data_IF_493205091956
#
_entry.id   IF_493205091956
#
_cell.length_a   1.000
_cell.length_b   1.000
_cell.length_c   1.000
_cell.angle_alpha   90.00
_cell.angle_beta   90.00
_cell.angle_gamma   90.00
#
_symmetry.space_group_name_H-M   'P 1'
#
loop_
_entity.id
_entity.type
_entity.pdbx_description
1 polymer ?
#
# COMPACT_ATOMS: atom_id res chain seq x y z
N UNK A 1 -7.52 -12.09 15.18
CA UNK A 1 -7.51 -12.60 13.87
C UNK A 1 -6.32 -12.80 13.51
N UNK A 2 -6.37 -13.66 12.40
CA UNK A 2 -5.11 -14.16 11.09
C UNK A 2 -5.65 -13.93 10.24
N UNK A 3 -5.02 -13.73 9.02
CA UNK A 3 -5.18 -13.29 7.90
C UNK A 3 -4.21 -13.96 7.34
N UNK A 4 -4.50 -14.54 5.99
CA UNK A 4 -3.58 -15.27 4.99
C UNK A 4 -2.78 -14.42 4.17
N UNK A 5 -1.29 -14.63 4.52
CA UNK A 5 -0.08 -13.91 4.10
C UNK A 5 -0.40 -13.60 2.75
N UNK A 6 -0.69 -14.15 1.52
CA UNK A 6 -1.16 -14.00 0.19
C UNK A 6 -2.12 -13.08 -0.51
N UNK A 7 -3.44 -12.82 0.87
CA UNK A 7 -3.81 -12.00 1.04
C UNK A 7 -3.62 -10.65 1.28
N UNK A 8 -2.78 -10.62 2.17
CA UNK A 8 -1.76 -9.69 2.90
C UNK A 8 -1.12 -9.51 1.80
N UNK A 9 -0.10 -10.23 0.88
CA UNK A 9 0.51 -9.24 -0.24
C UNK A 9 0.04 -8.97 -1.23
N UNK A 10 -1.43 -9.38 -1.44
CA UNK A 10 -1.97 -8.84 -2.86
C UNK A 10 -2.62 -7.65 -2.15
N UNK A 11 -2.74 -7.15 -1.43
CA UNK A 11 -3.28 -5.85 -0.53
C UNK A 11 -2.02 -5.02 -0.24
N UNK A 12 -0.88 -4.99 0.30
CA UNK A 12 -0.05 -4.35 -0.06
C UNK A 12 0.41 -4.13 -1.75
N UNK A 13 0.26 -4.97 -2.73
CA UNK A 13 0.47 -4.63 -3.65
C UNK A 13 -0.27 -4.02 -4.37
N UNK A 14 -1.85 -3.65 -4.19
CA UNK A 14 -3.05 -3.15 -4.58
C UNK A 14 -2.88 -1.75 -4.16
N UNK A 15 -2.41 -2.18 -2.53
CA UNK A 15 -2.47 -0.52 -1.70
C UNK A 15 -1.48 0.70 -2.48
N UNK A 16 0.02 -0.29 -2.76
CA UNK A 16 1.02 0.44 -3.13
C UNK A 16 1.02 1.11 -4.62
N UNK A 17 -0.38 0.55 -5.31
CA UNK A 17 -0.80 1.17 -6.47
C UNK A 17 -1.59 2.02 -6.87
N UNK A 18 -2.75 2.31 -5.56
CA UNK A 18 -4.09 3.34 -5.20
C UNK A 18 -2.89 4.52 -4.70
N UNK A 19 -2.07 4.24 -3.53
CA UNK A 19 -1.58 5.41 -3.46
C UNK A 19 -0.76 6.17 -4.23
N UNK A 20 0.18 5.43 -4.38
CA UNK A 20 1.39 6.11 -5.39
C UNK A 20 0.64 6.84 -6.43
N UNK A 21 -0.35 6.28 -6.91
CA UNK A 21 -1.29 6.91 -8.65
C UNK A 21 -1.66 8.16 -7.83
N UNK A 22 -2.65 7.94 -6.16
CA UNK A 22 -3.21 9.16 -5.64
C UNK A 22 -2.59 10.13 -5.79
N UNK A 23 -1.06 9.83 -4.87
CA UNK A 23 -0.06 10.96 -4.87
C UNK A 23 -0.04 11.30 -5.95
N UNK A 24 0.36 11.15 -6.86
CA UNK A 24 0.68 11.64 -8.35
C UNK A 24 -0.27 12.48 -8.99
N UNK A 25 -1.14 11.63 -8.88
CA UNK A 25 -2.93 12.84 -9.05
C UNK A 25 -2.78 14.07 -8.43
N UNK A 26 -2.48 13.59 -6.79
CA UNK A 26 -2.83 15.01 -6.08
C UNK A 26 -1.62 16.28 -6.02
N UNK A 27 -0.37 15.40 -6.42
CA UNK A 27 0.76 16.54 -6.50
C UNK A 27 0.51 17.18 -8.00
N UNK A 28 -0.17 16.92 -8.54
CA UNK A 28 -0.70 17.46 -10.20
C UNK A 28 -1.66 18.81 -9.60
N UNK A 29 -2.80 18.31 -9.46
CA UNK A 29 -3.95 19.20 -9.14
C UNK A 29 -3.25 20.16 -8.26
N UNK A 30 -2.19 20.49 -7.35
CA UNK A 30 -2.16 21.69 -6.17
C UNK A 30 -3.82 21.17 -4.93
N UNK A 31 -3.34 22.86 -4.55
CA UNK A 31 -4.98 22.86 -3.98
C UNK A 31 -6.24 23.05 -4.33
N UNK A 32 -5.77 22.89 -5.71
CA UNK A 32 -7.12 22.99 -6.40
C UNK A 32 -8.48 22.39 -5.96
N UNK A 33 -9.68 22.62 -5.49
CA UNK A 33 -10.82 22.04 -5.19
C UNK A 33 -11.08 21.03 -6.36
N UNK A 34 -11.62 19.77 -5.46
CA UNK A 34 -12.07 18.28 -6.34
C UNK A 34 -13.59 19.19 -6.93
N UNK A 35 -12.89 19.88 -7.95
CA UNK A 35 -14.59 20.46 -8.98
C UNK A 35 -14.94 18.93 -9.50
N UNK A 36 -16.12 18.74 -10.14
CA UNK A 36 -15.98 18.10 -11.24
C UNK A 36 -15.23 18.62 -12.84
N UNK A 37 -14.52 19.94 -12.90
CA UNK A 37 -14.26 20.25 -14.06
C UNK A 37 -12.75 19.55 -13.41
N UNK A 38 -12.12 19.32 -12.60
CA UNK A 38 -10.80 19.06 -12.51
C UNK A 38 -10.57 17.50 -12.05
N UNK A 39 -11.65 16.73 -12.37
CA UNK A 39 -11.77 15.34 -11.98
C UNK A 39 -10.91 14.59 -13.03
N UNK A 40 -9.96 13.72 -12.79
CA UNK A 40 -9.05 13.00 -13.67
C UNK A 40 -9.78 12.07 -14.83
N UNK A 41 -9.63 12.17 -15.47
CA UNK A 41 -9.91 11.32 -16.54
C UNK A 41 -9.45 9.63 -16.49
N UNK A 42 -9.52 8.72 -16.81
CA UNK A 42 -8.83 7.39 -16.81
C UNK A 42 -7.91 7.45 -18.02
N UNK A 43 -7.75 8.56 -18.77
CA UNK A 43 -6.59 9.04 -20.01
C UNK A 43 -6.01 9.99 -19.28
N UNK A 44 -6.10 10.67 -18.44
CA UNK A 44 -5.58 11.55 -17.93
C UNK A 44 -4.55 10.66 -17.00
N UNK A 45 -5.07 9.73 -16.25
CA UNK A 45 -4.36 9.03 -15.09
C UNK A 45 -3.15 7.78 -15.49
N UNK A 46 -3.70 7.03 -16.72
CA UNK A 46 -2.99 6.69 -17.72
C UNK A 46 -1.83 7.89 -18.25
N UNK A 47 -1.93 8.67 -18.70
CA UNK A 47 -0.41 9.40 -19.34
C UNK A 47 0.43 9.56 -17.83
N UNK A 48 -0.89 10.30 -17.04
CA UNK A 48 0.24 10.54 -15.97
C UNK A 48 1.18 9.53 -15.13
N UNK A 49 0.89 7.80 -15.32
CA UNK A 49 1.43 6.97 -14.64
C UNK A 49 2.50 6.60 -15.73
N UNK A 50 2.21 7.01 -17.18
CA UNK A 50 3.21 6.73 -18.32
C UNK A 50 4.42 7.35 -17.92
N UNK A 51 4.23 8.80 -17.39
CA UNK A 51 5.09 9.26 -17.55
C UNK A 51 6.15 9.42 -16.22
N UNK A 52 5.61 8.69 -15.16
CA UNK A 52 6.46 8.20 -14.44
C UNK A 52 6.76 6.70 -14.32
N UNK A 53 6.35 5.89 -15.81
CA UNK A 53 6.77 4.39 -15.52
C UNK A 53 8.11 4.03 -15.44
N UNK A 54 9.35 4.70 -15.61
CA UNK A 54 10.28 4.11 -15.37
C UNK A 54 10.97 4.14 -13.84
N UNK A 55 10.20 5.08 -13.26
CA UNK A 55 10.44 5.42 -11.26
C UNK A 55 9.73 4.28 -10.79
N UNK A 56 8.37 3.62 -11.79
CA UNK A 56 7.24 2.98 -10.54
C UNK A 56 8.24 1.50 -9.75
N UNK A 57 8.52 0.98 -10.70
CA UNK A 57 9.60 -0.35 -10.07
C UNK A 57 10.58 -0.19 -8.81
N UNK A 58 11.39 0.86 -9.65
CA UNK A 58 12.34 1.10 -8.22
C UNK A 58 11.92 1.38 -7.11
N UNK A 59 10.92 2.39 -6.98
CA UNK A 59 10.08 2.71 -5.61
C UNK A 59 9.13 1.65 -5.45
N UNK A 60 8.78 0.97 -6.10
CA UNK A 60 7.72 0.04 -5.41
C UNK A 60 8.79 -0.90 -4.76
N UNK A 61 9.76 -1.45 -5.50
CA UNK A 61 11.09 -2.57 -4.38
C UNK A 61 11.44 -2.35 -3.47
N UNK A 62 11.77 -0.74 -3.49
CA UNK A 62 11.95 -0.15 -2.01
C UNK A 62 10.84 0.30 -1.15
N UNK A 63 9.66 0.33 -1.54
CA UNK A 63 8.49 0.31 -0.76
C UNK A 63 8.25 -0.96 0.40
N UNK A 64 8.24 -1.73 -0.73
CA UNK A 64 7.80 -3.55 -0.55
C UNK A 64 8.96 -3.81 0.03
N UNK A 65 10.10 -3.61 0.16
CA UNK A 65 10.71 -5.00 0.60
C UNK A 65 10.92 -4.74 2.23
N UNK A 66 10.53 -3.80 3.43
CA UNK A 66 10.48 -3.96 4.45
C UNK A 66 9.13 -4.85 5.10
N UNK A 67 7.97 -4.68 4.53
CA UNK A 67 6.99 -4.81 4.21
C UNK A 67 7.26 -6.67 4.20
N UNK A 68 7.52 -6.71 3.14
CA UNK A 68 7.79 -8.28 2.49
C UNK A 68 8.58 -8.81 3.45
N UNK A 69 9.40 -8.30 4.00
CA UNK A 69 10.76 -9.04 5.14
C UNK A 69 10.10 -8.80 6.37
N UNK A 70 9.45 -8.27 6.55
CA UNK A 70 8.96 -8.23 8.34
C UNK A 70 7.51 -9.18 8.57
N UNK A 71 6.68 -9.56 7.33
CA UNK A 71 6.08 -10.44 7.07
C UNK A 71 6.64 -11.74 7.04
N UNK A 72 7.96 -11.89 7.13
CA UNK A 72 8.55 -13.50 6.75
C UNK A 72 9.45 -13.62 7.81
N UNK A 73 10.28 -12.41 8.48
CA UNK A 73 11.17 -12.22 9.44
C UNK A 73 10.95 -11.53 10.56
N UNK A 74 11.24 -12.12 11.64
CA UNK A 74 11.70 -11.45 12.83
C UNK A 74 12.42 -10.09 12.42
N UNK A 75 12.57 -8.77 13.38
CA UNK A 75 12.86 -7.42 12.93
C UNK A 75 14.43 -8.06 13.13
N UNK A 76 15.17 -9.01 13.89
CA UNK A 76 16.90 -8.96 14.08
C UNK A 76 16.87 -9.79 13.30
N UNK A 77 15.85 -10.40 12.37
CA UNK A 77 16.58 -11.78 11.28
C UNK A 77 16.58 -10.56 9.89
N UNK A 78 15.79 -9.11 10.02
CA UNK A 78 15.72 -8.58 8.56
C UNK A 78 17.34 -7.79 8.50
N UNK A 79 17.96 -7.45 9.97
CA UNK A 79 19.11 -6.30 9.66
C UNK A 79 19.99 -7.39 9.44
N UNK A 80 20.03 -8.64 9.49
CA UNK A 80 21.12 -9.73 9.41
C UNK A 80 20.99 -10.46 8.13
N UNK A 81 19.79 -9.92 7.36
CA UNK A 81 19.42 -10.58 5.95
C UNK A 81 19.62 -9.56 5.04
N UNK A 82 19.90 -8.36 5.44
CA UNK A 82 20.37 -6.90 4.72
C UNK A 82 21.79 -7.17 4.38
N UNK A 83 22.33 -7.43 5.59
CA UNK A 83 23.82 -6.85 5.92
C UNK A 83 24.79 -8.05 4.97
N UNK A 84 23.93 -9.53 5.04
CA UNK A 84 24.29 -10.79 4.22
C UNK A 84 24.44 -10.85 3.01
N UNK A 85 23.50 -9.86 2.39
CA UNK A 85 22.79 -9.72 1.13
C UNK A 85 24.05 -8.24 0.41
N UNK A 86 24.36 -7.80 1.65
CA UNK A 86 25.10 -5.90 1.16
C UNK A 86 26.54 -6.63 0.60
N UNK A 87 26.98 -8.07 1.45
CA UNK A 87 28.10 -8.50 1.51
C UNK A 87 28.33 -9.61 0.12
N UNK A 88 26.90 -9.90 -0.48
CA UNK A 88 27.10 -10.57 -1.20
C UNK A 88 26.82 -9.72 -2.67
N UNK A 89 26.63 -8.35 -2.69
CA UNK A 89 26.68 -7.89 -3.23
C UNK A 89 25.46 -7.80 -4.01
N UNK A 90 24.63 -8.25 -3.70
CA UNK A 90 22.89 -8.19 -4.20
C UNK A 90 22.39 -6.96 -4.61
N UNK A 91 21.71 -6.93 -5.65
CA UNK A 91 21.00 -5.38 -6.24
C UNK A 91 19.79 -6.04 -5.14
N UNK A 92 18.57 -4.93 -5.57
CA UNK A 92 17.25 -4.48 -4.89
C UNK A 92 16.59 -5.55 -5.35
N UNK A 93 15.93 -5.77 -6.47
CA UNK A 93 15.51 -7.56 -7.01
C UNK A 93 15.83 -8.45 -6.24
N UNK A 94 17.11 -9.08 -5.92
CA UNK A 94 17.55 -10.28 -5.10
C UNK A 94 17.11 -10.06 -3.75
N UNK A 95 17.30 -8.79 -3.37
CA UNK A 95 16.67 -8.39 -1.60
C UNK A 95 15.56 -8.22 -1.72
N UNK A 96 14.26 -7.76 -2.64
CA UNK A 96 13.07 -8.16 -2.44
C UNK A 96 12.78 -9.30 -2.68
N UNK A 97 13.10 -10.25 -3.86
CA UNK A 97 13.02 -11.71 -3.43
C UNK A 97 13.59 -12.52 -2.19
N UNK A 98 14.71 -11.96 -1.95
CA UNK A 98 15.04 -12.86 -0.27
C UNK A 98 13.62 -12.15 0.57
N UNK A 99 13.62 -11.34 0.63
CA UNK A 99 12.39 -10.59 1.45
C UNK A 99 10.38 -11.33 1.58
N UNK A 100 10.82 -11.80 0.48
CA UNK A 100 9.51 -12.74 -0.20
C UNK A 100 9.65 -14.20 0.27
N UNK A 101 10.84 -14.22 1.31
CA UNK A 101 11.20 -15.99 1.85
C UNK A 101 10.81 -17.01 1.32
N UNK A 102 10.28 -17.00 -0.20
CA UNK A 102 9.71 -18.23 -1.04
C UNK A 102 9.81 -17.81 -1.93
N UNK A 103 10.15 -18.41 -3.24
CA UNK A 103 9.93 -18.39 -4.78
C UNK A 103 8.27 -18.05 -4.82
N UNK A 104 7.62 -19.21 -4.02
CA UNK A 104 5.96 -18.89 -4.48
C UNK A 104 5.48 -17.49 -4.07
N UNK A 105 5.54 -16.68 -2.99
CA UNK A 105 5.51 -15.75 -2.43
C UNK A 105 6.35 -14.62 -3.66
N UNK A 106 7.10 -14.92 -4.32
CA UNK A 106 8.16 -13.86 -5.03
C UNK A 106 7.23 -13.81 -6.16
N UNK A 107 6.85 -15.06 -7.20
CA UNK A 107 5.94 -15.38 -8.03
C UNK A 107 4.42 -14.63 -7.64
N UNK A 108 4.20 -14.35 -6.67
CA UNK A 108 2.95 -14.16 -6.16
C UNK A 108 2.96 -12.52 -6.45
N UNK A 109 4.10 -12.08 -5.56
CA UNK A 109 4.33 -10.07 -5.47
C UNK A 109 4.41 -10.23 -7.17
N UNK A 110 5.15 -10.66 -8.35
CA UNK A 110 5.25 -9.98 -9.57
C UNK A 110 4.03 -10.21 -10.14
N UNK A 111 3.44 -11.34 -9.70
CA UNK A 111 2.01 -11.75 -10.62
C UNK A 111 1.03 -9.99 -10.23
N UNK A 112 1.30 -9.75 -8.98
CA UNK A 112 -0.17 -8.98 -8.53
C UNK A 112 0.99 -7.60 -9.27
N UNK A 113 1.47 -7.56 -8.88
CA UNK A 113 2.63 -6.01 -10.07
C UNK A 113 1.82 -5.92 -11.18
N UNK A 114 2.47 -6.91 -12.23
CA UNK A 114 1.90 -6.81 -13.45
C UNK A 114 0.72 -6.67 -14.01
N UNK A 115 -0.44 -7.31 -12.92
CA UNK A 115 -1.74 -7.04 -12.85
C UNK A 115 -2.26 -5.55 -12.72
N UNK A 116 -1.78 -5.12 -11.29
CA UNK A 116 -1.60 -3.80 -11.00
C UNK A 116 -1.25 -2.84 -11.90
N UNK A 117 0.11 -2.91 -12.41
CA UNK A 117 0.22 -2.14 -13.44
C UNK A 117 -0.17 -2.04 -14.85
N UNK A 118 -0.98 -3.49 -15.39
CA UNK A 118 -2.02 -3.57 -16.33
C UNK A 118 -3.15 -2.83 -16.47
N UNK A 119 -3.49 -2.89 -15.33
CA UNK A 119 -4.83 -2.11 -15.21
C UNK A 119 -4.69 -0.70 -14.98
N UNK A 120 -3.63 -0.08 -13.74
CA UNK A 120 -3.21 1.18 -14.37
C UNK A 120 -3.04 1.73 -16.01
N UNK A 121 -2.29 1.10 -16.59
CA UNK A 121 -2.35 1.14 -17.99
C UNK A 121 -3.40 0.95 -19.03
N UNK A 122 -4.56 0.32 -18.69
CA UNK A 122 -5.42 0.12 -19.38
C UNK A 122 -6.67 1.67 -19.33
N UNK A 123 -6.20 2.23 -18.09
CA UNK A 123 -7.03 3.27 -17.31
C UNK A 123 -8.13 2.63 -16.28
N UNK A 124 -7.40 1.59 -16.06
CA UNK A 124 -8.82 1.04 -14.81
C UNK A 124 -8.06 1.20 -13.78
N UNK A 125 -8.71 1.51 -12.76
CA UNK A 125 -8.19 1.95 -11.09
C UNK A 125 -8.77 0.66 -10.61
N UNK A 126 -7.23 0.07 -9.70
CA UNK A 126 -7.26 -1.26 -9.20
C UNK A 126 -8.25 -1.70 -8.45
N UNK A 127 -9.60 -1.62 -8.52
CA UNK A 127 -10.87 -2.24 -7.87
C UNK A 127 -11.55 -3.23 -7.49
N UNK A 128 -10.80 -4.16 -8.44
CA UNK A 128 -11.44 -5.59 -8.06
C UNK A 128 -10.92 -6.67 -7.22
N UNK A 129 -11.18 -7.07 -5.98
CA UNK A 129 -10.65 -7.85 -5.04
C UNK A 129 -11.45 -9.22 -5.13
N UNK A 130 -11.84 -9.71 -6.34
CA UNK A 130 -12.63 -10.62 -6.34
C UNK A 130 -11.74 -11.78 -6.75
N UNK A 131 -10.41 -11.49 -7.38
CA UNK A 131 -9.21 -11.70 -7.51
C UNK A 131 -8.41 -12.26 -6.28
N UNK A 132 -8.25 -12.06 -5.11
CA UNK A 132 -8.13 -12.25 -4.17
C UNK A 132 -8.79 -13.78 -3.36
N UNK A 133 -10.29 -14.00 -3.71
CA UNK A 133 -10.71 -15.07 -3.26
C UNK A 133 -9.34 -16.39 -3.91
N UNK A 134 -8.97 -16.35 -4.98
CA UNK A 134 -8.12 -17.69 -5.59
C UNK A 134 -7.04 -17.30 -4.56
N UNK A 135 -6.13 -16.82 -3.75
CA UNK A 135 -5.50 -16.83 -2.48
C UNK A 135 -5.47 -17.20 -1.46
N UNK A 136 -7.34 -17.55 -1.07
CA UNK A 136 -7.50 -18.11 0.19
C UNK A 136 -8.20 -19.25 -0.24
N UNK A 137 -8.18 -20.05 -1.30
CA UNK A 137 -9.12 -21.11 -1.43
C UNK A 137 -7.87 -22.29 -1.09
N UNK A 138 -6.21 -21.68 -1.60
CA UNK A 138 -5.66 -22.61 -2.32
C UNK A 138 -4.05 -22.87 -1.10
N UNK A 139 -4.16 -22.03 -0.61
CA UNK A 139 -2.93 -22.02 0.28
C UNK A 139 -2.55 -22.47 1.80
N UNK A 140 -1.46 -23.14 1.90
CA UNK A 140 -1.17 -23.25 3.33
C UNK A 140 -2.01 -22.56 4.27
N UNK A 141 -2.81 -23.47 5.25
CA UNK A 141 -3.47 -23.31 6.62
C UNK A 141 -2.09 -22.60 7.63
N UNK A 142 -0.53 -23.17 6.60
CA UNK A 142 0.08 -22.02 7.72
C UNK A 142 0.64 -20.52 7.76
N UNK A 143 0.58 -20.47 6.02
CA UNK A 143 1.03 -18.99 5.65
C UNK A 143 0.00 -17.86 6.07
N UNK A 144 -0.08 -17.89 7.60
CA UNK A 144 -0.44 -16.97 8.55
C UNK A 144 0.06 -15.63 9.13
N UNK A 145 -0.58 -14.55 9.41
CA UNK A 145 -0.10 -13.46 10.11
C UNK A 145 -1.24 -12.99 10.76
N UNK A 146 -0.74 -12.18 11.49
CA UNK A 146 -1.85 -11.69 12.65
C UNK A 146 -2.54 -10.10 12.20
N UNK A 147 -3.57 -10.57 11.80
CA UNK A 147 -4.41 -8.91 11.48
C UNK A 147 -3.98 -7.88 12.29
N UNK A 148 -3.22 -7.18 13.39
CA UNK A 148 -2.58 -6.35 13.77
C UNK A 148 -1.35 -6.03 12.96
N UNK A 149 -0.19 -7.08 12.83
CA UNK A 149 0.79 -6.73 12.02
C UNK A 149 0.31 -6.90 10.64
N UNK A 150 -0.57 -7.51 9.59
CA UNK A 150 -1.10 -7.18 8.56
C UNK A 150 -1.56 -5.87 8.19
N UNK A 151 -2.59 -5.16 9.24
CA UNK A 151 -2.45 -3.47 9.29
C UNK A 151 -1.20 -2.93 9.53
N UNK A 152 -0.56 -3.04 10.20
CA UNK A 152 1.17 -2.39 10.22
C UNK A 152 1.33 -2.28 9.16
N UNK A 153 1.72 -3.26 8.65
CA UNK A 153 2.35 -3.34 7.16
C UNK A 153 1.53 -2.74 5.90
N UNK A 154 -0.11 -2.40 6.03
CA UNK A 154 -0.17 -1.98 5.25
C UNK A 154 -0.62 -0.73 5.20
N UNK A 155 -0.82 -0.10 6.53
CA UNK A 155 -0.41 1.28 6.73
C UNK A 155 0.82 2.14 6.23
N UNK A 156 1.77 1.26 6.18
CA UNK A 156 2.91 1.72 5.91
C UNK A 156 3.23 1.82 4.39
N UNK A 157 2.72 0.77 3.84
CA UNK A 157 2.63 0.79 2.05
C UNK A 157 1.76 1.95 1.87
N UNK A 158 0.58 1.96 2.58
CA UNK A 158 -0.19 3.17 1.85
C UNK A 158 0.71 4.76 2.10
N UNK A 159 0.96 4.78 3.24
CA UNK A 159 1.42 6.16 3.42
C UNK A 159 2.87 6.50 2.91
N UNK A 160 3.90 5.74 2.80
CA UNK A 160 5.24 5.02 1.84
C UNK A 160 5.33 5.88 0.47
N UNK A 161 3.82 4.54 0.03
CA UNK A 161 3.60 4.87 -1.32
C UNK A 161 2.94 6.30 -1.93
N UNK A 162 1.96 6.82 -1.02
CA UNK A 162 1.40 8.17 -0.95
C UNK A 162 2.26 8.94 -1.33
N UNK A 163 3.20 9.32 -0.39
CA UNK A 163 4.33 10.47 0.31
C UNK A 163 5.26 10.42 -1.47
N UNK A 164 5.64 9.27 -1.69
CA UNK A 164 6.71 9.05 -3.37
C UNK A 164 6.00 9.17 -4.47
N UNK A 165 4.67 9.09 -4.05
CA UNK A 165 3.71 9.38 -5.40
C UNK A 165 3.82 11.40 -5.32
N UNK A 166 3.40 11.89 -4.34
CA UNK A 166 3.27 12.86 -4.20
C UNK A 166 4.71 13.59 -4.53
N UNK A 167 5.84 13.13 -4.23
CA UNK A 167 6.93 13.79 -4.79
C UNK A 167 7.77 13.96 -6.47
N UNK A 168 6.52 12.90 -7.33
CA UNK A 168 7.33 13.10 -7.96
C UNK A 168 6.85 13.82 -8.89
N UNK A 169 6.17 15.11 -8.62
CA UNK A 169 5.94 16.51 -9.24
C UNK A 169 6.35 17.28 -8.30
N UNK A 170 6.49 16.91 -7.32
CA UNK A 170 7.40 18.44 -5.84
C UNK A 170 8.24 19.10 -6.22
N UNK A 171 8.45 20.24 -6.22
CA UNK A 171 9.60 20.98 -5.79
C UNK A 171 10.59 21.13 -4.53
N UNK A 172 9.45 20.35 -3.47
CA UNK A 172 10.09 20.97 -1.83
C UNK A 172 9.79 19.54 -1.16
N UNK A 173 9.32 19.99 -0.26
CA UNK A 173 8.27 19.43 1.43
C UNK A 173 7.21 19.19 0.74
N UNK A 174 6.34 17.82 0.89
CA UNK A 174 5.18 17.54 0.28
C UNK A 174 4.25 17.34 1.59
N UNK A 175 2.97 17.49 1.67
CA UNK A 175 1.78 17.99 2.67
C UNK A 175 0.79 16.13 2.08
N UNK A 176 0.97 15.71 3.46
CA UNK A 176 -0.37 14.78 3.15
C UNK A 176 -1.50 14.94 2.84
N UNK A 177 -2.59 14.63 2.22
CA UNK A 177 -3.87 15.18 2.11
C UNK A 177 -4.53 14.34 2.88
N UNK A 178 -5.09 14.66 3.90
CA UNK A 178 -5.99 14.11 4.97
C UNK A 178 -6.64 13.02 4.64
N UNK A 179 -7.56 13.98 3.61
CA UNK A 179 -9.38 12.98 3.11
C UNK A 179 -8.92 12.13 2.16
N UNK A 180 -7.37 12.28 1.18
CA UNK A 180 -7.30 11.01 0.20
C UNK A 180 -6.37 10.38 1.36
N UNK A 181 -5.78 10.40 1.97
CA UNK A 181 -5.21 8.99 2.76
C UNK A 181 -5.89 8.37 3.55
N UNK A 182 -7.33 8.94 4.36
CA UNK A 182 -8.44 8.38 5.21
C UNK A 182 -9.17 7.58 3.87
N UNK A 183 -9.19 7.84 2.87
CA UNK A 183 -10.33 7.36 1.98
C UNK A 183 -9.56 5.84 1.32
N UNK A 184 -7.74 5.99 1.13
CA UNK A 184 -7.06 5.21 0.73
C UNK A 184 -6.88 4.23 2.00
N UNK A 185 -6.80 4.42 2.94
CA UNK A 185 -6.51 3.56 4.49
C UNK A 185 -8.04 2.60 4.31
N UNK A 186 -8.88 3.10 4.22
CA UNK A 186 -10.56 3.02 4.52
C UNK A 186 -10.56 1.85 3.13
N UNK A 187 -9.95 2.03 2.14
CA UNK A 187 -10.19 0.83 1.06
C UNK A 187 -9.00 -0.19 1.27
N UNK A 188 -8.10 -0.07 1.59
CA UNK A 188 -7.11 -1.41 1.96
C UNK A 188 -7.60 -1.71 3.39
N UNK A 189 -8.12 -1.25 4.03
CA UNK A 189 -8.21 -1.86 5.31
C UNK A 189 -9.73 -2.56 5.11
N UNK A 190 -10.59 -2.23 4.65
CA UNK A 190 -12.17 -3.31 3.82
C UNK A 190 -11.33 -4.21 2.88
N UNK A 191 -10.63 -4.10 2.14
CA UNK A 191 -10.07 -5.09 1.60
C UNK A 191 -8.77 -6.80 2.43
N UNK A 192 -8.21 -5.94 3.38
CA UNK A 192 -7.58 -6.89 4.49
C UNK A 192 -8.31 -7.31 5.36
N UNK A 193 -9.14 -6.63 5.70
CA UNK A 193 -10.01 -7.02 7.29
C UNK A 193 -11.31 -8.17 6.75
N UNK A 194 -12.03 -7.37 5.25
CA UNK A 194 -13.26 -8.12 5.35
C UNK A 194 -13.43 -9.10 4.17
N UNK A 195 -14.03 -9.96 3.92
CA UNK A 195 -14.21 -11.19 2.82
C UNK A 195 -15.30 -10.30 2.05
N UNK A 196 -16.34 -9.70 2.19
CA UNK A 196 -17.58 -8.75 1.82
C UNK A 196 -16.93 -7.14 1.67
N UNK A 197 -16.67 -6.73 0.88
CA UNK A 197 -16.89 -5.09 1.11
C UNK A 197 -17.73 -4.33 2.05
N UNK A 198 -17.61 -3.82 3.03
CA UNK A 198 -17.82 -3.12 4.07
C UNK A 198 -18.93 -2.38 3.05
N UNK A 199 -19.49 -1.56 2.81
CA UNK A 199 -20.83 -0.17 2.23
C UNK A 199 -20.26 0.97 2.89
N UNK A 200 -19.60 1.76 1.96
CA UNK A 200 -19.26 2.87 2.38
C UNK A 200 -20.13 3.92 2.84
N UNK A 201 -21.78 3.92 1.19
CA UNK A 201 -22.22 4.50 1.35
C UNK A 201 -23.68 4.56 2.16
N UNK A 202 -23.72 3.78 2.84
CA UNK A 202 -24.15 3.57 4.30
C UNK A 202 -24.07 4.85 5.04
N UNK A 203 -23.20 4.98 5.93
CA UNK A 203 -22.30 5.72 6.44
C UNK A 203 -22.01 7.15 5.95
N UNK A 204 -22.96 8.12 6.79
CA UNK A 204 -23.26 9.12 7.04
C UNK A 204 -21.54 9.79 7.00
N UNK A 205 -20.98 10.71 6.04
CA UNK A 205 -19.57 10.68 6.03
C UNK A 205 -19.16 11.40 7.02
N UNK A 206 -19.89 12.20 7.96
CA UNK A 206 -19.69 13.11 8.92
C UNK A 206 -19.22 12.35 10.06
N UNK A 207 -18.62 10.79 9.96
CA UNK A 207 -18.79 10.16 11.10
C UNK A 207 -17.40 9.04 10.60
N UNK A 208 -16.02 9.54 10.05
CA UNK A 208 -15.44 8.66 9.62
C UNK A 208 -14.93 7.76 11.06
N UNK A 209 -14.89 8.16 12.59
CA UNK A 209 -14.65 7.68 13.25
C UNK A 209 -15.09 6.26 13.38
N UNK A 210 -16.41 6.07 13.53
CA UNK A 210 -17.60 5.56 13.58
C UNK A 210 -17.13 3.99 12.10
N UNK A 211 -16.85 4.96 11.11
CA UNK A 211 -16.40 4.28 9.95
C UNK A 211 -15.67 3.07 9.64
N UNK A 212 -14.44 3.88 10.31
CA UNK A 212 -13.19 2.80 10.53
C UNK A 212 -13.23 2.23 11.82
N UNK A 213 -14.18 2.23 12.60
CA UNK A 213 -14.05 1.27 13.71
C UNK A 213 -15.44 0.10 12.58
N UNK A 214 -15.90 0.40 12.01
CA UNK A 214 -16.76 -1.03 10.99
C UNK A 214 -16.20 -1.70 10.28
N UNK A 215 -15.21 -1.11 9.97
CA UNK A 215 -13.83 -1.79 8.80
C UNK A 215 -13.07 -2.61 9.73
N UNK A 216 -12.57 -2.08 10.53
CA UNK A 216 -11.63 -2.50 11.73
C UNK A 216 -11.96 -3.41 12.65
N UNK A 217 -13.27 -4.09 12.93
CA UNK A 217 -14.43 -4.69 13.26
C UNK A 217 -14.06 -4.64 15.11
N UNK A 218 -12.78 -4.15 15.65
CA UNK A 218 -12.59 -3.91 17.14
C UNK A 218 -11.95 -2.42 17.29
N UNK A 219 -12.22 -2.21 18.41
CA UNK A 219 -11.08 -0.96 19.07
C UNK A 219 -9.90 -0.93 18.75
N UNK A 220 -9.27 -2.11 19.09
CA UNK A 220 -7.97 -2.59 19.16
C UNK A 220 -7.16 -2.58 17.82
N UNK A 221 -8.25 -3.04 16.75
CA UNK A 221 -7.33 -2.91 15.74
C UNK A 221 -7.80 -1.59 15.06
N UNK A 222 -8.31 -0.72 15.37
CA UNK A 222 -8.71 0.88 14.81
C UNK A 222 -7.03 1.27 15.80
N UNK A 223 -7.54 1.50 17.04
CA UNK A 223 -5.94 1.77 17.46
C UNK A 223 -4.57 1.44 16.93
N UNK A 224 -4.34 0.14 16.49
CA UNK A 224 -3.31 -0.57 15.73
C UNK A 224 -2.80 0.50 14.52
N UNK A 225 -3.94 0.91 13.98
CA UNK A 225 -3.85 1.49 12.60
C UNK A 225 -3.58 3.00 12.75
N UNK A 226 -4.11 3.70 13.69
CA UNK A 226 -4.16 5.05 13.96
C UNK A 226 -2.33 5.15 14.56
N UNK A 227 -2.07 4.24 15.77
CA UNK A 227 -0.63 4.57 16.26
C UNK A 227 0.45 3.92 15.20
N UNK A 228 -0.09 3.15 14.13
CA UNK A 228 0.77 3.09 13.21
C UNK A 228 1.08 3.89 12.37
N UNK A 229 -0.01 5.04 11.78
CA UNK A 229 -0.21 6.00 10.98
C UNK A 229 1.15 7.16 11.48
N UNK A 230 0.77 7.28 13.13
CA UNK A 230 1.43 8.61 13.91
C UNK A 230 3.17 8.06 13.70
N UNK A 231 3.35 6.29 13.61
CA UNK A 231 4.39 6.12 13.55
C UNK A 231 5.20 6.28 12.34
N UNK A 232 4.64 5.78 11.25
CA UNK A 232 4.84 6.10 9.92
C UNK A 232 4.87 7.81 9.44
N UNK A 233 4.05 8.48 10.03
CA UNK A 233 4.06 9.82 9.52
C UNK A 233 5.67 10.55 10.24
N UNK A 234 5.97 10.21 11.43
CA UNK A 234 7.11 10.47 12.29
C UNK A 234 8.78 10.20 11.34
N UNK A 235 8.02 9.10 10.63
CA UNK A 235 9.14 8.26 10.03
C UNK A 235 9.53 9.26 8.65
N UNK A 236 8.27 9.49 8.14
CA UNK A 236 8.18 10.06 7.03
C UNK A 236 8.42 11.71 6.49
N UNK A 237 8.07 12.28 7.90
CA UNK A 237 8.85 13.59 8.42
C UNK A 237 10.19 13.38 8.03
N UNK A 238 11.11 12.40 8.90
CA UNK A 238 12.38 12.20 8.66
C UNK A 238 13.21 12.15 7.51
N UNK A 239 11.96 11.19 6.52
CA UNK A 239 13.15 10.40 5.47
C UNK A 239 12.87 10.90 4.11
N UNK A 240 11.59 11.04 4.19
CA UNK A 240 10.62 11.56 2.95
C UNK A 240 10.31 12.76 2.65
N UNK A 241 10.75 14.19 3.52
CA UNK A 241 10.52 15.54 3.84
C UNK A 241 8.69 16.01 3.81
N UNK A 242 8.52 14.71 4.40
CA UNK A 242 7.17 15.38 4.84
C UNK A 242 6.87 16.62 5.62
N UNK A 243 6.16 17.15 4.95
CA UNK A 243 6.31 18.34 6.50
C UNK A 243 5.16 18.13 7.89
N UNK A 244 5.42 18.68 8.36
CA UNK A 244 4.76 18.22 10.11
C UNK A 244 3.23 19.53 9.62
#
# INVERSE_FOLDING_TARGET
MKVNKYKVLATLVRSFFDAFSSGIIDSTVGDKADTPANRHTPKMVKQMMLDHYEHIAPVFMDTMFFPLAAMNYEYADIERVVREAQQRGDDMMALVRTACGTDAMYEGMVTEYKRNFGNLLSGRMTSNADHLEAYTRGNDAEAVLSAERAVELTVRVVMFAYARGLRQNAKGKVQLRQATLFRLMLDAMNVLLNDEAVSVDDADASDLGSLFLKVCHTQQMFTTMTDEMDRTYDELVRREGVEQ
#
